data_IF_820329584836
#
_entry.id   IF_820329584836
#
_cell.length_a   1.000
_cell.length_b   1.000
_cell.length_c   1.000
_cell.angle_alpha   90.00
_cell.angle_beta   90.00
_cell.angle_gamma   90.00
#
_symmetry.space_group_name_H-M   'P 1'
#
loop_
_entity.id
_entity.type
_entity.pdbx_description
1 polymer ?
#
# COMPACT_ATOMS: atom_id res chain seq x y z
N UNK A 1 35.33 18.96 64.54
CA UNK A 1 35.14 18.04 63.84
C UNK A 1 34.45 18.30 62.32
N UNK A 2 35.01 18.66 61.20
CA UNK A 2 34.86 19.51 60.05
C UNK A 2 34.76 18.35 59.24
N UNK A 3 33.86 17.90 58.00
CA UNK A 3 34.47 16.74 57.00
C UNK A 3 33.66 17.33 55.77
N UNK A 4 33.93 18.56 55.02
CA UNK A 4 33.42 18.88 53.70
C UNK A 4 33.78 17.69 52.64
N UNK A 5 32.62 17.59 51.75
CA UNK A 5 32.51 15.84 50.91
C UNK A 5 33.07 16.93 49.72
N UNK A 6 34.12 15.94 49.23
CA UNK A 6 35.13 15.87 48.14
C UNK A 6 34.72 16.05 47.04
N UNK A 7 34.94 17.31 46.53
CA UNK A 7 34.68 17.09 44.69
C UNK A 7 34.93 15.36 44.12
N UNK A 8 34.29 15.07 43.01
CA UNK A 8 34.54 14.20 42.30
C UNK A 8 34.99 14.82 41.00
N UNK A 9 36.42 14.54 40.51
CA UNK A 9 36.35 15.40 39.10
C UNK A 9 35.22 14.14 38.02
N UNK A 10 34.41 14.93 37.37
CA UNK A 10 33.80 14.45 36.28
C UNK A 10 33.71 15.42 35.07
N UNK A 11 35.32 15.62 34.59
CA UNK A 11 35.13 16.00 33.85
C UNK A 11 34.47 15.82 32.37
N UNK A 12 33.12 16.08 32.38
CA UNK A 12 31.88 15.58 31.41
C UNK A 12 32.15 17.07 30.46
N UNK A 13 33.06 16.99 29.54
CA UNK A 13 33.25 17.71 28.52
C UNK A 13 32.21 17.70 27.97
N UNK A 14 30.73 18.18 28.09
CA UNK A 14 30.15 18.65 26.86
C UNK A 14 30.80 19.63 25.39
N UNK A 15 30.98 18.75 24.44
CA UNK A 15 31.03 19.29 22.93
C UNK A 15 29.85 19.54 22.46
N UNK A 16 29.50 20.52 22.29
CA UNK A 16 28.21 20.40 21.63
C UNK A 16 28.32 20.16 20.11
N UNK A 17 27.95 19.09 19.62
CA UNK A 17 28.40 18.66 18.44
C UNK A 17 27.67 19.77 17.11
N UNK A 18 28.68 20.37 16.84
CA UNK A 18 28.32 21.70 15.62
C UNK A 18 26.60 21.29 15.25
N UNK A 19 25.96 21.88 14.92
CA UNK A 19 24.65 21.62 14.33
C UNK A 19 25.23 21.95 13.08
N UNK A 20 25.69 20.66 12.29
CA UNK A 20 25.40 21.16 11.00
C UNK A 20 24.68 21.66 10.19
N UNK A 21 25.12 22.75 9.32
CA UNK A 21 23.37 22.91 8.48
C UNK A 21 23.43 22.48 7.72
N UNK A 22 21.92 22.15 7.65
CA UNK A 22 21.40 21.26 6.73
C UNK A 22 21.92 21.46 5.86
N UNK A 23 22.77 20.06 5.08
CA UNK A 23 22.74 20.27 3.78
C UNK A 23 21.69 20.11 2.53
N UNK A 24 22.10 21.15 1.79
CA UNK A 24 21.47 21.45 0.69
C UNK A 24 20.31 19.90 0.06
N UNK A 25 21.37 19.35 -0.02
CA UNK A 25 20.91 17.96 -0.62
C UNK A 25 19.66 17.08 0.20
N UNK A 26 19.63 17.48 1.46
CA UNK A 26 19.10 16.45 2.47
C UNK A 26 17.98 17.22 1.98
N UNK A 27 17.79 18.31 2.07
CA UNK A 27 16.26 19.33 2.07
C UNK A 27 15.65 18.66 0.42
N UNK A 28 16.36 18.54 -0.95
CA UNK A 28 16.13 17.69 -1.48
C UNK A 28 15.88 16.06 -1.79
N UNK A 29 16.55 15.43 -0.56
CA UNK A 29 15.94 13.87 -0.65
C UNK A 29 14.35 13.93 0.31
N UNK A 30 14.75 14.72 0.96
CA UNK A 30 13.30 14.99 1.85
C UNK A 30 11.81 15.15 0.94
N UNK A 31 12.27 16.42 0.39
CA UNK A 31 11.14 16.88 -0.43
C UNK A 31 10.34 15.58 -1.52
N UNK A 32 12.05 14.59 -2.27
CA UNK A 32 11.49 13.98 -3.31
C UNK A 32 10.78 12.41 -2.25
N UNK A 33 11.19 12.07 -1.53
CA UNK A 33 10.66 10.89 -0.70
C UNK A 33 9.43 11.61 -0.06
N UNK A 34 8.95 12.98 0.35
CA UNK A 34 7.91 13.12 0.67
C UNK A 34 7.00 12.74 -0.73
N UNK A 35 6.98 13.62 -2.06
CA UNK A 35 6.62 13.35 -3.09
C UNK A 35 5.95 11.88 -3.47
N UNK A 36 7.06 11.12 -3.40
CA UNK A 36 6.89 9.32 -3.36
C UNK A 36 5.65 9.13 -2.52
N UNK A 37 5.75 9.03 -1.42
CA UNK A 37 5.08 8.62 -0.05
C UNK A 37 3.53 9.17 -0.32
N UNK A 38 3.32 10.63 -0.54
CA UNK A 38 2.34 11.13 -1.16
C UNK A 38 1.56 10.81 -2.66
N UNK A 39 2.38 10.62 -3.67
CA UNK A 39 1.54 9.63 -4.46
C UNK A 39 1.44 8.25 -4.29
N UNK A 40 1.91 7.28 -3.25
CA UNK A 40 1.82 6.39 -2.86
C UNK A 40 0.19 6.49 -2.45
N UNK A 41 0.45 7.14 -1.33
CA UNK A 41 -0.65 7.11 -1.01
C UNK A 41 -2.06 7.87 -1.87
N UNK A 42 -2.30 8.66 -2.62
CA UNK A 42 -3.06 8.33 -3.73
C UNK A 42 -3.30 7.09 -4.54
N UNK A 43 -2.50 6.36 -4.64
CA UNK A 43 -2.88 5.48 -5.60
C UNK A 43 -3.36 4.03 -4.42
N UNK A 44 -3.62 4.33 -3.15
CA UNK A 44 -3.80 3.12 -2.41
C UNK A 44 -5.34 3.49 -2.11
N UNK A 45 -5.53 4.76 -1.71
CA UNK A 45 -6.81 5.47 -2.08
C UNK A 45 -7.63 5.30 -3.62
N UNK A 46 -7.12 5.01 -4.60
CA UNK A 46 -7.48 4.65 -5.98
C UNK A 46 -7.29 3.37 -5.86
N UNK A 47 -6.66 2.40 -5.35
CA UNK A 47 -6.64 0.97 -5.13
C UNK A 47 -8.28 0.31 -4.26
N UNK A 48 -8.38 1.42 -3.18
CA UNK A 48 -9.90 1.19 -2.26
C UNK A 48 -11.21 1.48 -3.30
N UNK A 49 -11.00 2.47 -4.35
CA UNK A 49 -12.24 2.64 -5.04
C UNK A 49 -12.37 1.49 -5.89
N UNK A 50 -11.22 0.85 -6.75
CA UNK A 50 -11.17 0.11 -7.49
C UNK A 50 -11.88 -1.63 -7.21
N UNK A 51 -11.33 -1.11 -5.84
CA UNK A 51 -11.76 -2.39 -4.85
C UNK A 51 -13.80 -2.57 -4.89
N UNK A 52 -13.36 -1.48 -4.50
CA UNK A 52 -15.18 -1.33 -3.80
C UNK A 52 -16.07 -1.90 -5.28
N UNK A 53 -15.60 -0.82 -6.34
CA UNK A 53 -16.14 -1.18 -7.52
C UNK A 53 -16.44 -2.53 -8.20
N UNK A 54 -15.10 -3.63 -7.98
CA UNK A 54 -15.40 -4.45 -7.94
C UNK A 54 -15.79 -5.61 -7.63
N UNK A 55 -16.05 -5.46 -5.77
CA UNK A 55 -17.05 -5.56 -5.04
C UNK A 55 -18.55 -5.99 -5.62
N UNK A 56 -18.87 -4.51 -5.71
CA UNK A 56 -20.48 -4.00 -6.62
C UNK A 56 -20.67 -5.21 -7.89
N UNK A 57 -19.57 -5.31 -8.23
CA UNK A 57 -19.83 -6.12 -9.90
C UNK A 57 -19.74 -7.78 -9.44
N UNK A 58 -18.74 -8.25 -8.58
CA UNK A 58 -18.71 -9.38 -8.50
C UNK A 58 -20.41 -9.83 -7.54
N UNK A 59 -21.30 -8.87 -6.59
CA UNK A 59 -22.01 -8.88 -5.91
C UNK A 59 -23.13 -9.40 -7.02
N UNK A 60 -22.96 -8.32 -7.89
CA UNK A 60 -24.14 -8.31 -8.96
C UNK A 60 -24.30 -9.30 -10.23
N UNK A 61 -23.07 -10.02 -10.25
CA UNK A 61 -22.75 -11.35 -11.29
C UNK A 61 -23.20 -12.38 -10.20
N UNK A 62 -23.06 -12.25 -9.48
CA UNK A 62 -23.35 -13.61 -8.39
C UNK A 62 -24.91 -13.72 -8.27
N UNK A 63 -25.29 -12.52 -7.84
CA UNK A 63 -27.12 -12.14 -8.12
C UNK A 63 -27.51 -12.87 -9.36
N UNK A 64 -27.17 -12.30 -10.18
CA UNK A 64 -27.19 -12.45 -11.45
C UNK A 64 -27.31 -14.45 -11.95
N UNK A 65 -26.37 -14.66 -11.63
CA UNK A 65 -25.91 -15.95 -11.57
C UNK A 65 -26.98 -17.31 -10.82
N UNK A 66 -27.42 -16.70 -9.98
CA UNK A 66 -27.91 -18.01 -8.83
C UNK A 66 -29.56 -17.54 -8.71
N UNK A 67 -29.63 -16.01 -9.34
CA UNK A 67 -31.46 -16.46 -9.53
C UNK A 67 -31.74 -16.04 -11.04
N UNK A 68 -30.84 -16.26 -12.10
CA UNK A 68 -31.72 -15.65 -13.51
C UNK A 68 -30.97 -16.64 -14.53
N UNK A 69 -29.72 -17.09 -14.05
CA UNK A 69 -29.07 -18.39 -15.16
C UNK A 69 -29.72 -19.90 -14.91
N UNK A 70 -30.68 -20.09 -16.05
CA UNK A 70 -30.73 -21.42 -16.04
C UNK A 70 -30.19 -22.33 -17.06
N UNK A 71 -30.17 -23.82 -16.77
CA UNK A 71 -29.54 -24.81 -17.85
C UNK A 71 -29.57 -24.23 -19.31
N UNK A 72 -28.24 -23.64 -19.86
CA UNK A 72 -28.44 -23.21 -21.20
C UNK A 72 -28.90 -21.72 -21.46
N UNK A 73 -29.09 -20.71 -20.24
CA UNK A 73 -29.15 -19.28 -20.82
C UNK A 73 -28.44 -18.66 -20.04
N UNK A 74 -27.68 -17.46 -20.97
CA UNK A 74 -27.14 -17.04 -20.02
C UNK A 74 -27.66 -15.60 -20.22
N UNK A 75 -27.86 -14.77 -19.18
CA UNK A 75 -28.60 -13.33 -19.39
C UNK A 75 -27.66 -12.18 -20.07
N UNK A 76 -28.09 -11.43 -21.18
CA UNK A 76 -27.34 -10.73 -22.13
C UNK A 76 -26.79 -9.38 -21.22
N UNK A 77 -26.97 -9.10 -19.76
CA UNK A 77 -26.20 -8.02 -18.85
C UNK A 77 -24.74 -8.65 -18.34
N UNK A 78 -24.76 -10.67 -18.01
CA UNK A 78 -23.81 -10.93 -17.47
C UNK A 78 -22.49 -10.63 -18.53
N UNK A 79 -22.53 -10.88 -19.52
CA UNK A 79 -21.41 -10.06 -20.57
C UNK A 79 -21.13 -8.51 -19.77
N UNK A 80 -21.78 -7.76 -20.23
CA UNK A 80 -21.47 -6.22 -20.04
C UNK A 80 -21.13 -5.94 -18.03
N UNK A 81 -21.44 -6.94 -17.40
CA UNK A 81 -20.87 -6.85 -15.83
C UNK A 81 -19.15 -7.62 -15.84
N UNK A 82 -19.09 -8.63 -16.80
CA UNK A 82 -17.55 -9.27 -16.59
C UNK A 82 -17.02 -7.93 -17.28
N UNK A 83 -17.72 -7.63 -18.56
CA UNK A 83 -16.73 -6.38 -18.92
C UNK A 83 -15.69 -5.44 -18.23
N UNK A 84 -17.40 -5.02 -17.49
CA UNK A 84 -17.18 -4.10 -16.59
C UNK A 84 -15.93 -4.62 -15.31
N UNK A 85 -16.05 -6.09 -14.87
CA UNK A 85 -15.48 -6.27 -13.51
C UNK A 85 -13.63 -6.45 -14.59
N UNK A 86 -13.45 -6.69 -15.72
CA UNK A 86 -12.51 -6.91 -16.09
C UNK A 86 -11.87 -5.56 -16.23
N UNK A 87 -12.70 -4.20 -16.40
CA UNK A 87 -12.07 -2.82 -16.65
C UNK A 87 -11.57 -2.50 -15.27
N UNK A 88 -12.28 -2.91 -14.23
CA UNK A 88 -11.89 -2.76 -12.80
C UNK A 88 -10.60 -3.59 -12.45
N UNK A 89 -10.57 -4.69 -12.83
CA UNK A 89 -9.20 -5.72 -12.95
C UNK A 89 -7.77 -4.71 -13.39
N UNK A 90 -8.14 -4.13 -14.80
CA UNK A 90 -7.56 -3.67 -15.25
C UNK A 90 -7.14 -2.19 -14.40
N UNK A 91 -8.06 -1.44 -13.65
CA UNK A 91 -7.43 -0.28 -12.91
C UNK A 91 -6.73 -0.82 -11.30
N UNK A 92 -7.04 -1.84 -11.04
CA UNK A 92 -5.94 -2.73 -10.19
C UNK A 92 -4.88 -2.83 -10.50
N UNK A 93 -4.45 -3.29 -11.72
CA UNK A 93 -2.99 -3.64 -12.12
C UNK A 93 -2.50 -2.59 -12.62
N UNK A 94 -2.80 -1.26 -13.05
CA UNK A 94 -2.36 -0.35 -13.44
C UNK A 94 -1.94 0.71 -11.90
N UNK A 95 -2.64 0.15 -11.11
CA UNK A 95 -2.33 1.23 -9.82
C UNK A 95 -0.65 0.22 -8.73
N UNK A 96 -1.39 -1.46 -8.91
CA UNK A 96 -0.19 -2.23 -8.77
C UNK A 96 1.61 -1.47 -9.57
N UNK A 97 1.35 -1.24 -10.90
CA UNK A 97 2.19 -1.41 -11.58
C UNK A 97 2.74 0.69 -11.26
N UNK A 98 1.70 1.09 -11.15
CA UNK A 98 2.16 2.43 -10.56
C UNK A 98 2.99 2.79 -9.32
N UNK A 99 2.92 1.60 -7.96
CA UNK A 99 3.28 1.58 -6.87
C UNK A 99 4.47 0.69 -6.97
N UNK A 100 4.84 -0.25 -7.92
CA UNK A 100 6.35 -0.71 -8.34
C UNK A 100 7.03 0.41 -8.38
N UNK A 101 6.26 1.30 -9.68
CA UNK A 101 7.77 2.22 -10.03
C UNK A 101 8.05 2.82 -9.09
N UNK A 102 6.87 3.98 -7.84
CA UNK A 102 7.29 4.17 -6.85
C UNK A 102 8.52 3.74 -5.94
N UNK A 103 8.18 2.42 -5.86
CA UNK A 103 9.04 1.16 -5.04
C UNK A 103 10.35 1.13 -5.25
N UNK A 104 10.40 1.10 -6.68
CA UNK A 104 12.20 1.08 -7.17
C UNK A 104 12.56 2.74 -7.12
N UNK A 105 12.10 3.20 -7.16
CA UNK A 105 12.20 4.76 -7.35
C UNK A 105 12.47 5.08 -6.25
N UNK A 106 11.83 4.51 -4.58
CA UNK A 106 12.58 4.73 -3.37
C UNK A 106 13.88 3.62 -2.96
N UNK A 107 13.85 2.64 -3.01
CA UNK A 107 14.87 1.84 -3.65
C UNK A 107 16.39 2.41 -3.67
N UNK A 108 15.82 3.07 -4.90
CA UNK A 108 17.60 3.71 -5.03
C UNK A 108 17.64 5.00 -4.64
N UNK A 109 16.45 6.08 -4.22
CA UNK A 109 16.89 6.69 -3.63
C UNK A 109 17.79 6.19 -2.28
N UNK A 110 16.99 5.45 -1.43
CA UNK A 110 17.70 4.53 0.25
C UNK A 110 19.14 4.16 -0.57
N UNK A 111 19.54 3.36 -1.79
CA UNK A 111 21.07 3.46 -1.88
C UNK A 111 21.73 4.28 -2.21
N UNK A 112 21.78 5.47 -2.82
CA UNK A 112 22.01 6.56 -3.13
C UNK A 112 22.41 7.64 -1.70
N UNK A 113 21.90 6.64 -0.73
CA UNK A 113 22.12 7.65 0.37
C UNK A 113 22.80 7.08 1.21
N UNK A 114 23.90 7.67 1.52
CA UNK A 114 25.02 7.30 2.34
C UNK A 114 25.14 6.62 4.07
N UNK A 115 24.18 7.48 4.58
CA UNK A 115 23.43 7.59 6.26
C UNK A 115 22.35 7.04 6.40
N UNK A 116 21.88 6.61 7.21
CA UNK A 116 20.92 6.00 7.80
C UNK A 116 19.83 7.03 8.50
N UNK A 117 20.81 8.58 8.04
CA UNK A 117 19.60 9.86 8.93
C UNK A 117 18.45 9.46 8.47
N UNK A 118 17.44 10.11 9.47
CA UNK A 118 15.89 10.46 9.18
C UNK A 118 16.04 11.67 8.51
N UNK A 119 14.96 11.25 7.16
CA UNK A 119 14.36 12.24 5.99
C UNK A 119 12.81 13.05 6.45
N UNK A 120 12.02 12.09 7.44
CA UNK A 120 11.02 12.59 7.26
C UNK A 120 10.85 12.11 8.94
N UNK A 121 10.51 13.06 9.05
CA UNK A 121 10.35 13.03 10.55
C UNK A 121 11.13 12.12 11.53
N UNK A 122 11.18 11.07 12.05
CA UNK A 122 11.84 9.72 12.71
C UNK A 122 12.25 9.10 11.87
N UNK A 123 11.87 8.63 10.13
CA UNK A 123 12.24 7.62 9.54
C UNK A 123 13.42 8.14 8.63
N UNK A 124 14.48 7.08 8.65
CA UNK A 124 15.21 6.92 7.08
C UNK A 124 14.44 6.57 5.78
N UNK A 125 15.63 6.87 4.63
CA UNK A 125 14.74 6.32 3.51
C UNK A 125 14.88 5.11 3.25
N UNK A 126 15.66 4.59 3.68
CA UNK A 126 15.74 3.29 4.06
C UNK A 126 14.79 2.55 4.38
N UNK A 127 13.85 2.69 6.09
CA UNK A 127 13.39 2.50 6.47
C UNK A 127 11.31 2.68 5.39
N UNK A 128 11.57 3.55 5.02
CA UNK A 128 10.58 4.52 3.94
C UNK A 128 10.27 3.40 3.23
N UNK A 129 11.39 3.37 2.38
CA UNK A 129 11.71 2.40 1.23
C UNK A 129 11.30 0.87 1.48
N UNK A 130 11.44 0.27 2.49
CA UNK A 130 11.36 -1.27 3.27
C UNK A 130 9.74 -1.03 2.98
N UNK A 131 9.35 -0.23 3.75
CA UNK A 131 7.78 -0.70 4.00
C UNK A 131 7.27 -0.25 2.55
N UNK A 132 7.70 0.45 2.13
CA UNK A 132 6.68 0.54 0.79
C UNK A 132 7.00 -0.72 -0.56
N UNK A 133 8.13 -1.23 -0.37
CA UNK A 133 7.94 -2.87 -0.74
C UNK A 133 7.06 -3.48 -0.28
N UNK A 134 7.02 -3.43 1.03
CA UNK A 134 6.05 -4.95 2.01
C UNK A 134 4.38 -4.29 1.39
N UNK A 135 4.60 -3.29 1.21
CA UNK A 135 2.96 -2.86 0.55
C UNK A 135 3.15 -2.95 -0.69
N UNK A 136 3.99 -3.02 -1.31
CA UNK A 136 3.82 -3.23 -3.09
C UNK A 136 3.76 -4.41 -3.38
N UNK A 137 4.49 -5.49 -2.29
CA UNK A 137 4.52 -7.03 -2.06
C UNK A 137 3.52 -7.62 -2.22
N UNK A 138 2.63 -7.14 -1.03
CA UNK A 138 1.02 -7.07 -0.42
C UNK A 138 0.43 -6.80 -2.01
N UNK A 139 0.00 -6.13 -2.20
CA UNK A 139 -0.78 -5.32 -3.38
C UNK A 139 -0.26 -6.59 -5.05
N UNK A 140 0.88 -6.87 -5.19
CA UNK A 140 0.74 -7.83 -6.34
C UNK A 140 0.13 -9.14 -5.74
N UNK A 141 -0.01 -9.52 -4.84
CA UNK A 141 -0.19 -10.30 -4.04
C UNK A 141 -1.63 -10.55 -4.49
N UNK A 142 -2.18 -9.46 -3.48
CA UNK A 142 -3.84 -9.57 -3.59
C UNK A 142 -4.21 -9.14 -5.01
N UNK A 143 -3.67 -8.57 -6.09
CA UNK A 143 -4.12 -8.27 -7.52
C UNK A 143 -4.17 -9.63 -7.94
N UNK A 144 -2.88 -10.52 -7.98
CA UNK A 144 -2.82 -11.97 -8.66
C UNK A 144 -4.44 -12.80 -8.02
N UNK A 145 -4.27 -12.66 -6.66
CA UNK A 145 -5.52 -12.86 -6.18
C UNK A 145 -6.92 -12.83 -6.89
N UNK A 146 -6.89 -11.39 -6.94
CA UNK A 146 -8.21 -11.01 -7.80
C UNK A 146 -8.19 -11.37 -8.91
N UNK A 147 -7.15 -11.20 -9.99
CA UNK A 147 -7.05 -11.85 -11.43
C UNK A 147 -8.00 -13.83 -10.86
N UNK A 148 -7.41 -14.16 -10.64
CA UNK A 148 -7.87 -15.96 -10.70
C UNK A 148 -9.79 -15.88 -10.23
N UNK A 149 -9.99 -15.37 -9.61
CA UNK A 149 -10.99 -15.10 -8.92
C UNK A 149 -11.70 -14.15 -10.00
N UNK A 150 -11.58 -13.31 -10.65
CA UNK A 150 -11.88 -12.69 -12.03
C UNK A 150 -12.51 -13.71 -13.28
N UNK A 151 -11.32 -14.44 -13.28
CA UNK A 151 -11.48 -15.79 -14.69
C UNK A 151 -12.41 -16.83 -13.80
N UNK A 152 -12.17 -17.39 -13.01
CA UNK A 152 -13.19 -18.38 -12.19
C UNK A 152 -14.43 -18.35 -11.93
N UNK A 153 -14.33 -16.88 -11.49
CA UNK A 153 -16.37 -16.79 -11.71
C UNK A 153 -16.99 -16.11 -12.55
N UNK A 154 -16.48 -16.48 -13.78
CA UNK A 154 -16.72 -15.96 -15.31
C UNK A 154 -17.38 -17.24 -15.86
N UNK A 155 -16.45 -18.50 -15.05
CA UNK A 155 -16.73 -20.05 -15.68
C UNK A 155 -17.22 -20.85 -14.65
N UNK A 156 -17.81 -20.31 -13.33
CA UNK A 156 -18.46 -21.19 -12.45
C UNK A 156 -19.58 -21.26 -12.53
N UNK A 157 -20.55 -22.03 -12.68
CA UNK A 157 -22.13 -22.43 -12.05
C UNK A 157 -22.54 -22.62 -11.02
N UNK A 158 -21.35 -23.45 -10.06
CA UNK A 158 -21.54 -23.89 -8.75
C UNK A 158 -21.58 -22.75 -7.93
N UNK A 159 -22.90 -22.75 -7.28
CA UNK A 159 -23.47 -21.68 -5.88
C UNK A 159 -22.66 -21.50 -5.00
N UNK A 160 -21.66 -22.29 -4.55
CA UNK A 160 -21.12 -22.15 -3.32
C UNK A 160 -19.80 -21.64 -4.18
N UNK A 161 -19.31 -22.10 -4.63
CA UNK A 161 -18.12 -21.59 -5.21
C UNK A 161 -17.99 -20.25 -5.87
N UNK A 162 -19.40 -19.99 -6.14
CA UNK A 162 -19.38 -18.46 -6.73
C UNK A 162 -19.55 -17.47 -5.46
N UNK A 163 -20.25 -17.74 -4.37
CA UNK A 163 -19.93 -17.15 -2.93
C UNK A 163 -18.67 -17.07 -3.00
N UNK A 164 -17.89 -17.72 -2.53
CA UNK A 164 -16.70 -18.28 -2.44
C UNK A 164 -15.90 -17.25 -3.30
N UNK A 165 -15.62 -16.71 -4.62
CA UNK A 165 -15.37 -16.21 -5.48
C UNK A 165 -15.57 -14.92 -4.91
N UNK A 166 -16.99 -14.70 -5.24
CA UNK A 166 -17.07 -13.03 -4.35
C UNK A 166 -16.93 -12.95 -2.81
N UNK A 167 -17.19 -13.57 -2.62
CA UNK A 167 -16.46 -13.08 -0.44
C UNK A 167 -14.90 -13.00 -0.92
N UNK A 168 -14.02 -13.78 -1.65
CA UNK A 168 -12.56 -13.95 -1.56
C UNK A 168 -11.80 -12.09 -2.59
N UNK A 169 -13.22 -11.98 -2.99
CA UNK A 169 -13.19 -10.14 -3.96
C UNK A 169 -12.68 -9.79 -3.28
N UNK A 170 -14.01 -9.55 -2.33
CA UNK A 170 -14.04 -8.33 -0.75
C UNK A 170 -13.15 -8.33 0.05
N UNK A 171 -12.85 -9.96 0.59
CA UNK A 171 -11.57 -9.78 1.24
C UNK A 171 -10.40 -9.63 0.58
N UNK A 172 -9.43 -8.57 2.07
CA UNK A 172 -7.66 -8.21 1.01
C UNK A 172 -6.85 -9.06 2.11
N UNK A 173 -7.34 -10.41 1.68
CA UNK A 173 -6.52 -11.35 2.24
C UNK A 173 -4.98 -10.80 2.68
N UNK A 174 -3.76 -10.17 1.46
CA UNK A 174 -2.73 -10.42 1.83
C UNK A 174 -2.60 -8.47 1.90
N UNK A 175 -3.46 -7.42 1.63
CA UNK A 175 -3.41 -6.01 1.84
C UNK A 175 -2.98 -5.64 3.24
N UNK A 176 -2.38 -5.69 4.22
CA UNK A 176 -2.12 -5.18 5.37
C UNK A 176 -2.07 -3.50 5.68
N UNK A 177 -3.38 -3.08 6.13
CA UNK A 177 -3.72 -1.50 6.14
C UNK A 177 -2.80 -1.22 7.14
N UNK A 178 -2.72 -2.06 8.36
CA UNK A 178 -1.79 -1.58 9.47
C UNK A 178 -0.40 -1.17 9.32
N UNK A 179 0.05 -1.38 8.30
CA UNK A 179 1.31 -1.51 7.51
C UNK A 179 1.55 0.10 6.92
N UNK A 180 0.73 0.94 6.59
CA UNK A 180 0.23 1.63 5.75
C UNK A 180 0.11 3.19 6.92
N UNK A 181 -1.06 2.81 7.73
CA UNK A 181 -1.37 3.93 8.63
C UNK A 181 0.24 4.68 9.43
N UNK A 182 0.95 3.58 9.93
CA UNK A 182 2.47 3.85 10.41
C UNK A 182 3.00 5.29 9.37
N UNK A 183 3.09 4.51 8.18
CA UNK A 183 4.02 5.57 7.40
C UNK A 183 3.07 6.45 7.42
N UNK A 184 1.63 6.61 6.99
CA UNK A 184 0.86 7.84 6.51
C UNK A 184 1.31 9.05 8.09
N UNK A 185 0.62 8.05 9.08
CA UNK A 185 0.77 9.23 10.27
C UNK A 185 2.12 10.39 10.67
N UNK A 186 3.49 9.06 9.91
CA UNK A 186 4.64 9.68 10.27
C UNK A 186 4.73 11.00 9.48
N UNK A 187 4.21 10.83 7.97
CA UNK A 187 4.28 12.03 6.68
C UNK A 187 2.94 13.08 6.70
N UNK A 188 2.34 12.99 7.98
CA UNK A 188 0.82 14.09 8.07
C UNK A 188 0.06 13.47 7.56
N UNK A 189 -0.14 12.35 6.98
CA UNK A 189 -1.12 12.04 5.82
C UNK A 189 -2.16 11.62 6.42
N UNK A 190 -3.33 11.44 5.99
CA UNK A 190 -4.63 10.45 6.77
C UNK A 190 -4.52 8.66 6.81
N UNK A 191 -5.20 8.00 6.51
CA UNK A 191 -4.93 6.82 7.01
C UNK A 191 -5.91 6.22 5.73
N UNK A 192 -5.87 5.07 5.13
CA UNK A 192 -6.04 5.12 3.93
C UNK A 192 -6.96 3.92 4.43
N UNK A 193 -8.54 4.18 4.39
CA UNK A 193 -9.76 3.61 5.17
C UNK A 193 -10.63 3.45 3.48
#
# INVERSE_FOLDING_TARGET
MSKTPTKIDSTHVFIPREITTPNKDQQGVSKAVFSHVSKLHGLLNDWIKMRDRGVRLCRAISALKLHECEDDYYPSQLKSLMESLLDALEGIKNIVDGVKILNNQLQALANLQPTDDPVISTWSVKRISDTVRKIYESLEKEYRLKQVITENVAHSRDEKLIEVYTSAWEFEAYFNIESNAYLFAEVGLAGVT
#
